data_IF_343697154557
#
_entry.id   IF_343697154557
#
_cell.length_a   1.000
_cell.length_b   1.000
_cell.length_c   1.000
_cell.angle_alpha   90.00
_cell.angle_beta   90.00
_cell.angle_gamma   90.00
#
_symmetry.space_group_name_H-M   'P 1'
#
loop_
_entity.id
_entity.type
_entity.pdbx_description
1 polymer ?
#
# COMPACT_ATOMS: atom_id res chain seq x y z
N UNK A 1 -2.33 -0.74 11.10
CA UNK A 1 -3.38 -0.19 10.41
C UNK A 1 -2.44 -0.40 8.50
N UNK A 2 -1.14 -0.33 8.65
CA UNK A 2 -0.58 -0.42 7.24
C UNK A 2 -1.08 -1.54 6.44
N UNK A 3 -0.35 -2.69 7.02
CA UNK A 3 -1.02 -4.12 6.65
C UNK A 3 -2.38 -4.13 5.78
N UNK A 4 -3.56 -3.39 6.61
CA UNK A 4 -4.69 -3.67 6.11
C UNK A 4 -5.09 -2.96 5.03
N UNK A 5 -4.24 -1.52 4.89
CA UNK A 5 -4.49 -0.97 3.42
C UNK A 5 -3.29 -1.32 2.87
N UNK A 6 -2.30 -2.08 2.58
CA UNK A 6 -1.62 -2.79 2.06
C UNK A 6 -2.40 -4.11 1.55
N UNK A 7 -2.88 -4.62 2.12
CA UNK A 7 -3.86 -5.74 1.68
C UNK A 7 -4.72 -5.71 0.84
N UNK A 8 -5.52 -4.37 1.30
CA UNK A 8 -6.83 -3.88 0.06
C UNK A 8 -6.35 -3.17 -1.16
N UNK A 9 -5.43 -2.45 -1.00
CA UNK A 9 -4.68 -2.10 -2.03
C UNK A 9 -4.01 -3.17 -3.03
N UNK A 10 -3.38 -4.17 -2.55
CA UNK A 10 -2.95 -5.17 -3.42
C UNK A 10 -3.95 -6.08 -4.19
N UNK A 11 -5.27 -6.14 -4.06
CA UNK A 11 -6.80 -6.23 -4.16
C UNK A 11 -7.21 -5.26 -4.98
N UNK A 12 -6.74 -4.32 -5.17
CA UNK A 12 -7.57 -3.10 -5.71
C UNK A 12 -8.50 -3.16 -5.37
N UNK A 13 -9.04 -2.87 -4.26
CA UNK A 13 -10.13 -2.32 -2.87
C UNK A 13 -9.79 -1.11 -3.05
N UNK A 14 -8.32 -0.37 -2.51
CA UNK A 14 -8.42 1.17 -2.42
C UNK A 14 -7.53 1.51 -3.30
N UNK A 15 -7.51 2.57 -4.25
CA UNK A 15 -6.81 2.68 -5.61
C UNK A 15 -6.12 3.77 -5.03
N UNK A 16 -5.21 4.27 -5.98
CA UNK A 16 -4.02 4.66 -5.54
C UNK A 16 -4.78 6.21 -6.30
N UNK A 17 -4.31 7.39 -5.68
CA UNK A 17 -4.78 8.86 -6.16
C UNK A 17 -6.49 9.28 -5.27
N UNK A 18 -6.67 8.50 -4.49
CA UNK A 18 -7.87 9.00 -4.13
C UNK A 18 -7.76 8.98 -2.69
N UNK A 19 -8.59 10.24 -1.94
CA UNK A 19 -8.13 10.41 -0.39
C UNK A 19 -9.54 9.69 -0.04
N UNK A 20 -9.09 8.73 0.98
CA UNK A 20 -10.12 7.75 1.76
C UNK A 20 -10.42 8.69 3.03
N UNK A 21 -11.41 9.27 3.65
CA UNK A 21 -11.63 9.39 5.40
C UNK A 21 -11.02 8.05 6.06
N UNK A 22 -10.84 8.10 7.37
CA UNK A 22 -10.60 7.28 8.09
C UNK A 22 -12.52 6.39 8.48
N UNK A 23 -13.27 6.75 8.44
CA UNK A 23 -14.34 5.61 8.76
C UNK A 23 -15.09 5.20 7.42
N UNK A 24 -14.14 5.83 5.86
CA UNK A 24 -14.18 4.88 4.44
C UNK A 24 -13.73 3.48 4.97
N UNK A 25 -11.84 4.31 4.70
CA UNK A 25 -11.26 3.10 5.80
C UNK A 25 -11.54 2.09 6.30
N UNK A 26 -12.38 1.95 7.32
CA UNK A 26 -12.79 1.44 8.44
C UNK A 26 -14.09 0.48 7.74
N UNK A 27 -15.10 1.24 7.23
CA UNK A 27 -16.03 0.03 6.49
C UNK A 27 -15.53 -0.32 5.25
N UNK A 28 -14.82 0.01 4.10
CA UNK A 28 -14.09 -1.24 3.66
C UNK A 28 -13.32 -2.33 4.11
N UNK A 29 -12.87 -2.03 5.75
CA UNK A 29 -12.02 -3.60 6.23
C UNK A 29 -13.13 -4.22 6.91
N UNK A 30 -14.34 -3.49 7.34
CA UNK A 30 -15.23 -4.78 7.63
C UNK A 30 -15.73 -5.23 6.02
N UNK A 31 -16.45 -4.73 5.72
CA UNK A 31 -16.98 -5.14 4.35
C UNK A 31 -15.32 -6.38 3.68
N UNK A 32 -14.57 -6.09 4.15
CA UNK A 32 -13.82 -6.91 3.05
C UNK A 32 -12.68 -7.90 4.21
N UNK A 33 -13.65 -8.03 5.58
CA UNK A 33 -13.02 -8.82 6.52
C UNK A 33 -12.43 -10.06 6.17
N UNK A 34 -13.42 -10.97 5.35
CA UNK A 34 -12.98 -12.68 4.55
C UNK A 34 -11.39 -12.74 4.29
N UNK A 35 -11.09 -11.89 3.31
CA UNK A 35 -10.30 -11.50 2.30
C UNK A 35 -9.24 -10.94 3.15
N UNK A 36 -9.21 -10.20 3.97
CA UNK A 36 -8.10 -9.41 4.96
C UNK A 36 -7.55 -11.10 5.60
N UNK A 37 -8.54 -11.87 6.51
CA UNK A 37 -8.16 -13.22 7.45
C UNK A 37 -7.68 -14.30 6.51
N UNK A 38 -7.95 -13.95 5.28
CA UNK A 38 -7.56 -15.12 4.45
C UNK A 38 -5.98 -14.44 4.11
N UNK A 39 -5.77 -13.54 3.98
CA UNK A 39 -4.06 -13.29 3.79
C UNK A 39 -3.54 -13.28 5.41
N UNK A 40 -4.05 -13.03 6.31
CA UNK A 40 -3.11 -13.38 7.82
C UNK A 40 -3.26 -14.47 8.08
N UNK A 41 -3.50 -15.50 7.44
CA UNK A 41 -3.83 -16.79 7.91
C UNK A 41 -2.53 -17.96 6.43
N UNK A 42 -1.89 -16.89 5.93
CA UNK A 42 -0.76 -17.34 4.94
C UNK A 42 0.44 -16.26 4.82
N UNK A 43 1.21 -16.45 5.70
CA UNK A 43 2.51 -15.84 6.24
C UNK A 43 3.49 -15.53 4.82
N UNK A 44 3.20 -16.64 4.04
CA UNK A 44 3.77 -16.37 2.36
C UNK A 44 3.06 -15.10 1.88
N UNK A 45 1.98 -15.13 1.65
CA UNK A 45 1.27 -13.96 1.18
C UNK A 45 1.14 -12.85 1.80
N UNK A 46 0.98 -13.12 2.96
CA UNK A 46 1.31 -11.60 3.79
C UNK A 46 2.20 -11.03 3.91
N UNK A 47 3.80 -10.92 3.20
CA UNK A 47 5.06 -11.04 3.35
C UNK A 47 5.15 -10.65 2.02
N UNK A 48 4.47 -11.10 0.89
CA UNK A 48 4.68 -10.96 -0.57
C UNK A 48 3.78 -9.33 -0.42
N UNK A 49 2.69 -9.28 0.22
CA UNK A 49 1.76 -8.03 0.30
C UNK A 49 2.51 -6.62 0.81
N UNK A 50 3.08 -6.88 1.86
CA UNK A 50 3.81 -5.97 2.45
C UNK A 50 5.53 -5.77 1.56
N UNK A 51 5.88 -6.19 1.25
CA UNK A 51 7.03 -6.23 0.31
C UNK A 51 6.66 -5.30 -0.75
N UNK A 52 5.91 -5.72 -1.18
CA UNK A 52 5.55 -5.17 -2.60
C UNK A 52 4.89 -3.72 -1.95
N UNK A 53 4.00 -3.68 -1.53
CA UNK A 53 3.71 -1.91 -0.29
C UNK A 53 4.60 -1.28 -0.03
N UNK A 54 5.78 -1.83 0.71
CA UNK A 54 7.26 -0.80 1.16
C UNK A 54 7.82 -0.53 0.15
N UNK A 55 7.80 -1.54 -1.10
CA UNK A 55 8.54 -1.31 -2.53
C UNK A 55 8.38 0.05 -3.15
N UNK A 56 7.17 0.22 -3.06
CA UNK A 56 6.75 1.17 -3.64
C UNK A 56 6.55 2.79 -3.02
N UNK A 57 6.86 2.31 -2.00
CA UNK A 57 7.48 3.76 -0.65
C UNK A 57 8.71 4.43 -0.92
N UNK A 58 9.58 3.48 -1.48
CA UNK A 58 11.15 3.64 -2.15
C UNK A 58 11.16 3.98 -2.97
N UNK A 59 10.40 4.18 -3.82
CA UNK A 59 10.13 4.88 -5.13
C UNK A 59 9.80 6.50 -5.11
N UNK A 60 10.58 7.17 -4.15
CA UNK A 60 10.59 8.59 -4.23
C UNK A 60 12.26 8.68 -4.92
N UNK A 61 12.19 9.15 -5.57
CA UNK A 61 13.22 9.18 -6.19
C UNK A 61 13.36 10.87 -5.68
N UNK A 62 14.84 10.61 -5.27
CA UNK A 62 15.85 12.11 -4.52
C UNK A 62 15.54 12.75 -5.83
N UNK A 63 14.54 13.69 -6.11
CA UNK A 63 15.35 14.70 -7.02
C UNK A 63 16.71 15.43 -6.82
N UNK A 64 17.72 14.70 -7.21
CA UNK A 64 18.71 15.34 -7.85
C UNK A 64 18.62 16.19 -9.26
N UNK A 65 17.88 16.95 -9.02
CA UNK A 65 18.11 18.54 -9.60
C UNK A 65 19.60 18.08 -9.98
N UNK A 66 20.50 17.63 -10.78
CA UNK A 66 21.67 17.75 -11.33
C UNK A 66 22.01 19.08 -12.07
N UNK A 67 21.96 20.38 -11.62
CA UNK A 67 22.47 21.51 -12.39
C UNK A 67 24.16 21.07 -13.10
N UNK A 68 24.14 21.30 -14.21
CA UNK A 68 25.13 21.22 -15.03
C UNK A 68 25.71 22.14 -14.83
N UNK A 69 27.54 22.01 -14.62
CA UNK A 69 28.24 22.73 -14.22
C UNK A 69 28.65 23.12 -15.86
N UNK A 70 28.68 24.39 -15.82
CA UNK A 70 28.96 24.94 -16.89
C UNK A 70 30.39 25.15 -16.62
N UNK A 71 31.21 24.49 -17.59
CA UNK A 71 32.66 24.66 -17.95
C UNK A 71 33.08 25.65 -19.07
#
# INVERSE_FOLDING_TARGET
MEIFIAILWYFHILVSGVTYTTTEVEQIIQINQPIIQSVQQDPVLENQILELYEGQIDVVEPDNDLEPIRN
#
